data_IF_335017834094
#
_entry.id   IF_335017834094
#
_cell.length_a   1.000
_cell.length_b   1.000
_cell.length_c   1.000
_cell.angle_alpha   90.00
_cell.angle_beta   90.00
_cell.angle_gamma   90.00
#
_symmetry.space_group_name_H-M   'P 1'
#
loop_
_entity.id
_entity.type
_entity.pdbx_description
1 polymer ?
#
# COMPACT_ATOMS: atom_id res chain seq x y z
N UNK A 1 6.95 10.58 6.36
CA UNK A 1 5.88 9.64 6.60
C UNK A 1 5.34 8.43 6.72
N UNK A 2 4.59 7.85 7.54
CA UNK A 2 4.21 6.11 7.52
C UNK A 2 2.69 6.13 6.89
N UNK A 3 3.08 5.00 5.96
CA UNK A 3 1.67 4.40 5.39
C UNK A 3 0.61 4.17 6.08
N UNK A 4 -0.27 4.72 5.77
CA UNK A 4 -1.78 4.36 6.46
C UNK A 4 -2.59 3.50 5.40
N UNK A 5 -3.25 2.63 6.57
CA UNK A 5 -4.44 1.64 5.81
C UNK A 5 -5.82 2.17 6.05
N UNK A 6 -6.46 2.44 5.30
CA UNK A 6 -8.12 3.03 5.33
C UNK A 6 -9.04 1.87 5.05
N UNK A 7 -9.95 1.67 5.21
CA UNK A 7 -11.12 1.03 4.87
C UNK A 7 -12.23 1.48 3.74
N UNK A 8 -11.96 2.30 2.92
CA UNK A 8 -11.97 2.85 1.79
C UNK A 8 -11.12 3.78 0.78
N UNK A 9 -11.10 4.14 -0.47
CA UNK A 9 -10.09 4.95 -0.94
C UNK A 9 -10.22 6.52 -0.68
N UNK A 10 -10.69 6.88 0.11
CA UNK A 10 -10.64 8.12 0.43
C UNK A 10 -10.04 8.71 1.63
N UNK A 11 -9.54 10.36 1.06
CA UNK A 11 -8.99 10.86 1.97
C UNK A 11 -9.50 11.41 3.25
N UNK A 12 -10.77 11.16 3.30
CA UNK A 12 -11.52 11.51 4.57
C UNK A 12 -11.63 9.73 5.22
N UNK A 13 -11.37 8.89 4.86
CA UNK A 13 -12.05 7.86 4.99
C UNK A 13 -11.31 7.41 6.74
N UNK A 14 -12.00 6.54 7.74
CA UNK A 14 -11.15 6.14 8.97
C UNK A 14 -9.66 5.29 8.84
N UNK A 15 -8.59 5.97 9.07
CA UNK A 15 -7.21 5.16 8.95
C UNK A 15 -7.51 3.95 10.33
N UNK A 16 -7.68 3.10 9.50
CA UNK A 16 -7.90 1.53 10.43
C UNK A 16 -6.59 1.24 10.78
N UNK A 17 -5.43 1.51 10.60
CA UNK A 17 -4.56 1.26 11.21
C UNK A 17 -2.94 2.08 10.38
N UNK A 18 -2.28 2.81 10.96
CA UNK A 18 -1.05 3.54 10.92
C UNK A 18 0.06 1.89 10.62
N UNK A 19 0.60 2.24 9.30
CA UNK A 19 1.69 1.09 9.54
C UNK A 19 2.99 1.78 9.58
N UNK A 20 4.04 1.09 10.36
CA UNK A 20 5.34 1.96 10.54
C UNK A 20 5.69 2.02 8.87
N UNK A 21 6.98 2.97 9.05
CA UNK A 21 7.79 2.98 7.38
C UNK A 21 8.29 1.46 7.64
N UNK A 22 8.44 0.86 6.14
CA UNK A 22 9.19 -0.43 6.00
C UNK A 22 8.10 -1.53 6.36
N UNK A 23 6.88 -1.38 6.55
CA UNK A 23 6.06 -2.79 6.94
C UNK A 23 5.63 -3.01 5.39
N UNK A 24 6.51 -4.37 5.15
CA UNK A 24 5.82 -5.23 4.28
C UNK A 24 4.51 -5.74 4.18
N UNK A 25 3.88 -5.21 3.03
CA UNK A 25 2.03 -5.08 2.37
C UNK A 25 2.38 -5.87 0.70
N UNK A 26 1.51 -6.58 0.55
CA UNK A 26 0.93 -7.32 -0.91
C UNK A 26 -0.07 -5.98 -1.74
N UNK A 27 0.41 -5.32 -2.56
CA UNK A 27 -0.79 -4.88 -3.52
C UNK A 27 -1.43 -5.65 -3.99
N UNK A 28 -2.66 -6.05 -4.40
CA UNK A 28 -3.44 -6.77 -4.75
C UNK A 28 -3.28 -6.04 -6.13
N UNK A 29 -3.69 -6.87 -7.15
CA UNK A 29 -4.15 -6.94 -8.76
C UNK A 29 -5.23 -6.49 -9.17
N UNK A 30 -5.71 -4.92 -8.38
CA UNK A 30 -6.83 -4.33 -8.63
C UNK A 30 -6.31 -2.89 -9.40
N UNK A 31 -7.22 -2.52 -10.18
CA UNK A 31 -7.37 -1.37 -10.64
C UNK A 31 -7.10 -0.19 -9.73
N UNK A 32 -6.10 0.65 -9.78
CA UNK A 32 -5.69 1.80 -8.43
C UNK A 32 -7.10 2.58 -8.49
N UNK A 33 -7.52 2.98 -7.12
CA UNK A 33 -9.09 3.83 -7.50
C UNK A 33 -8.37 5.24 -6.68
N UNK A 34 -8.50 5.98 -6.92
CA UNK A 34 -8.08 7.61 -7.49
C UNK A 34 -6.68 7.62 -6.88
N UNK A 35 -6.02 7.44 -5.87
CA UNK A 35 -4.59 7.38 -5.50
C UNK A 35 -4.05 5.99 -4.77
N UNK A 36 -4.95 5.61 -4.31
CA UNK A 36 -5.11 4.23 -3.56
C UNK A 36 -5.07 3.16 -4.32
N UNK A 37 -3.55 2.78 -3.61
CA UNK A 37 -4.13 1.01 -3.90
C UNK A 37 -4.82 0.26 -3.20
N UNK A 38 -5.37 -1.09 -4.12
CA UNK A 38 -5.74 -1.75 -2.82
C UNK A 38 -4.37 -2.67 -2.33
N UNK A 39 -4.49 -3.23 -1.36
CA UNK A 39 -3.39 -4.06 -0.06
C UNK A 39 -3.78 -4.76 0.93
N UNK A 40 -3.47 -5.84 0.83
CA UNK A 40 -3.52 -6.65 2.01
C UNK A 40 -2.47 -7.03 2.93
N UNK A 41 -2.80 -7.07 3.75
CA UNK A 41 -1.90 -6.62 5.10
C UNK A 41 -2.61 -7.34 6.22
N UNK A 42 -1.31 -8.94 7.00
CA UNK A 42 -2.11 -9.19 7.56
C UNK A 42 -3.32 -9.98 7.68
N UNK A 43 -3.77 -10.82 6.29
CA UNK A 43 -4.85 -11.23 5.93
C UNK A 43 -6.09 -9.92 5.62
N UNK A 44 -5.95 -9.44 5.90
CA UNK A 44 -6.88 -7.94 5.82
C UNK A 44 -6.95 -6.96 4.71
N UNK A 45 -7.75 -7.22 3.97
CA UNK A 45 -7.77 -6.02 2.91
C UNK A 45 -7.96 -4.61 3.18
N UNK A 46 -7.04 -3.79 2.71
CA UNK A 46 -7.41 -1.91 2.70
C UNK A 46 -7.01 -1.79 1.73
N UNK A 47 -7.08 0.18 1.47
CA UNK A 47 -6.47 0.88 0.75
C UNK A 47 -5.59 1.65 1.56
N UNK A 48 -4.10 1.58 0.78
CA UNK A 48 -3.38 2.30 1.08
C UNK A 48 -2.75 3.55 -0.28
N UNK A 49 -2.24 4.63 0.36
CA UNK A 49 -1.99 5.91 -0.68
C UNK A 49 -0.69 5.38 -1.62
N UNK A 50 -0.51 5.17 -2.81
CA UNK A 50 0.24 5.03 -3.69
C UNK A 50 1.37 5.40 -3.41
N UNK A 51 1.44 6.48 -3.45
CA UNK A 51 2.39 7.51 -3.26
C UNK A 51 3.11 7.34 -1.90
N UNK A 52 3.06 6.59 -0.88
CA UNK A 52 3.15 5.89 0.08
C UNK A 52 4.00 4.26 -0.36
N UNK A 53 3.72 3.56 -1.22
CA UNK A 53 3.59 2.48 -1.74
C UNK A 53 5.15 2.66 -2.37
N UNK A 54 6.14 1.85 -1.91
CA UNK A 54 7.17 1.46 -2.45
C UNK A 54 7.20 -0.03 -3.05
N UNK A 55 7.27 0.00 -4.15
CA UNK A 55 7.32 -1.17 -4.95
C UNK A 55 8.49 -1.98 -4.22
N UNK A 56 8.99 -3.12 -3.93
CA UNK A 56 9.95 -3.72 -3.53
C UNK A 56 10.20 -4.41 -4.88
N UNK A 57 11.10 -3.65 -5.25
CA UNK A 57 11.87 -4.10 -6.98
C UNK A 57 12.42 -5.06 -5.76
N UNK A 58 11.85 -6.33 -6.57
CA UNK A 58 12.90 -7.71 -6.56
C UNK A 58 13.89 -7.08 -7.67
N UNK A 59 15.06 -7.30 -7.06
CA UNK A 59 15.98 -6.76 -7.51
C UNK A 59 16.70 -7.60 -8.53
N UNK A 60 15.85 -7.70 -9.92
CA UNK A 60 16.45 -8.75 -11.00
C UNK A 60 17.32 -8.20 -12.22
N UNK A 61 19.09 -8.23 -11.67
CA UNK A 61 19.65 -8.13 -12.34
C UNK A 61 19.75 -7.22 -13.79
N UNK A 62 20.71 -6.33 -13.05
CA UNK A 62 21.40 -5.95 -14.54
C UNK A 62 22.70 -6.00 -14.32
N UNK A 63 23.30 -7.05 -14.94
CA UNK A 63 24.76 -7.01 -14.89
C UNK A 63 25.40 -6.53 -15.63
N UNK A 64 26.64 -5.09 -15.74
CA UNK A 64 27.91 -5.00 -16.52
C UNK A 64 28.57 -5.91 -15.97
#
# INVERSE_FOLDING_TARGET
MSPLRRVSPDINAPVLQSLPAGSLLQVLPQAPQAQFSAVRINDRLGWAETQWLSPLTSATGSPP
#
